data_IF_338720953299
#
_entry.id   IF_338720953299
#
_cell.length_a   1.000
_cell.length_b   1.000
_cell.length_c   1.000
_cell.angle_alpha   90.00
_cell.angle_beta   90.00
_cell.angle_gamma   90.00
#
_symmetry.space_group_name_H-M   'P 1'
#
loop_
_entity.id
_entity.type
_entity.pdbx_description
1 polymer ?
#
# COMPACT_ATOMS: atom_id res chain seq x y z
N UNK A 1 -64.36 22.55 4.53
CA UNK A 1 -62.95 22.61 3.99
C UNK A 1 -61.50 21.97 5.25
N UNK A 2 -62.04 19.91 5.33
CA UNK A 2 -60.78 19.99 5.72
C UNK A 2 -59.62 19.06 4.69
N UNK A 3 -58.43 19.46 4.84
CA UNK A 3 -57.23 19.32 4.22
C UNK A 3 -57.10 17.80 4.23
N UNK A 4 -56.91 16.88 3.22
CA UNK A 4 -56.46 15.76 3.49
C UNK A 4 -54.47 15.81 3.13
N UNK A 5 -53.96 15.64 4.11
CA UNK A 5 -52.62 15.49 4.04
C UNK A 5 -52.05 14.37 3.28
N UNK A 6 -51.76 14.56 1.98
CA UNK A 6 -51.07 13.40 1.63
C UNK A 6 -49.61 13.31 2.01
N UNK A 7 -49.15 11.97 2.68
CA UNK A 7 -47.94 11.12 3.24
C UNK A 7 -47.05 11.28 1.41
N UNK A 8 -46.06 11.93 1.67
CA UNK A 8 -45.12 11.40 0.51
C UNK A 8 -44.42 10.96 0.63
N UNK A 9 -44.50 9.36 0.46
CA UNK A 9 -43.05 8.04 1.05
C UNK A 9 -42.21 8.44 -0.05
N UNK A 10 -40.91 9.09 0.58
CA UNK A 10 -39.85 8.85 0.25
C UNK A 10 -39.06 7.83 -0.13
N UNK A 11 -39.15 6.67 -0.44
CA UNK A 11 -38.45 4.93 -0.42
C UNK A 11 -36.91 5.74 -0.90
N UNK A 12 -36.23 5.55 0.61
CA UNK A 12 -34.82 4.94 0.72
C UNK A 12 -34.29 4.17 -0.10
N UNK A 13 -33.89 4.56 -1.44
CA UNK A 13 -33.13 3.67 -2.50
C UNK A 13 -31.79 3.37 -1.83
N UNK A 14 -31.22 2.57 -0.85
CA UNK A 14 -30.26 1.86 -0.80
C UNK A 14 -30.02 1.35 -1.58
N UNK A 15 -29.11 2.40 -2.24
CA UNK A 15 -28.11 1.55 -3.63
C UNK A 15 -27.46 0.39 -2.87
N UNK A 16 -28.03 -0.84 -3.28
CA UNK A 16 -26.58 -1.65 -3.60
C UNK A 16 -25.90 -1.70 -4.73
N UNK A 17 -24.94 -1.18 -4.03
CA UNK A 17 -23.35 -1.36 -5.18
C UNK A 17 -23.18 -2.53 -5.21
N UNK A 18 -23.23 -3.17 -6.70
CA UNK A 18 -22.86 -4.27 -7.23
C UNK A 18 -21.41 -4.48 -6.65
N UNK A 19 -21.50 -5.86 -5.83
CA UNK A 19 -20.21 -6.46 -6.00
C UNK A 19 -19.42 -6.46 -6.95
N UNK A 20 -18.40 -5.66 -6.45
CA UNK A 20 -16.94 -5.41 -7.66
C UNK A 20 -17.26 -6.93 -7.46
N UNK A 21 -17.02 -8.05 -8.94
CA UNK A 21 -16.26 -9.15 -9.33
C UNK A 21 -15.02 -9.44 -8.65
N UNK A 22 -14.88 -10.61 -8.08
CA UNK A 22 -13.61 -10.82 -7.33
C UNK A 22 -12.80 -10.66 -8.62
N UNK A 23 -11.21 -9.91 -7.78
CA UNK A 23 -10.56 -9.46 -9.23
C UNK A 23 -10.00 -10.96 -9.50
N UNK A 24 -9.55 -10.95 -11.18
CA UNK A 24 -8.74 -11.96 -11.70
C UNK A 24 -7.89 -12.63 -11.06
N UNK A 25 -7.72 -13.89 -10.95
CA UNK A 25 -6.72 -14.19 -10.54
C UNK A 25 -5.27 -14.25 -11.27
N UNK A 26 -4.24 -13.19 -10.62
CA UNK A 26 -3.02 -13.75 -11.12
C UNK A 26 -2.32 -14.42 -11.41
N UNK A 27 -1.10 -14.93 -12.02
CA UNK A 27 -0.28 -15.81 -12.01
C UNK A 27 0.77 -15.42 -10.63
N UNK A 28 1.66 -14.44 -10.73
CA UNK A 28 2.16 -14.14 -9.40
C UNK A 28 1.58 -12.57 -8.37
N UNK A 29 1.63 -12.00 -7.30
CA UNK A 29 1.15 -11.46 -7.14
C UNK A 29 2.89 -11.17 -5.78
N UNK A 30 4.01 -10.41 -5.95
CA UNK A 30 5.44 -9.68 -5.33
C UNK A 30 4.61 -8.50 -4.43
N UNK A 31 4.86 -8.96 -3.01
CA UNK A 31 4.07 -8.46 -1.75
C UNK A 31 5.53 -7.67 -1.46
N UNK A 32 6.33 -6.24 -1.60
CA UNK A 32 7.24 -5.70 -1.06
C UNK A 32 6.92 -4.92 0.41
N UNK A 33 7.80 -5.06 1.33
CA UNK A 33 7.26 -4.90 2.95
C UNK A 33 8.54 -3.75 3.29
N UNK A 34 8.31 -2.81 2.75
CA UNK A 34 9.54 -1.70 2.82
C UNK A 34 9.35 -0.82 4.19
N UNK A 35 10.18 -0.99 5.17
CA UNK A 35 10.43 -0.53 6.51
C UNK A 35 11.75 0.93 6.10
N UNK A 36 11.02 1.66 5.84
CA UNK A 36 11.82 3.13 5.50
C UNK A 36 11.94 4.57 6.13
N UNK A 37 11.67 4.27 7.25
CA UNK A 37 11.91 5.12 8.23
C UNK A 37 13.08 5.16 9.04
N UNK A 38 14.17 5.00 8.27
CA UNK A 38 15.71 5.00 8.31
C UNK A 38 16.14 5.39 7.28
N UNK A 39 17.92 5.39 7.66
CA UNK A 39 19.11 6.06 6.66
C UNK A 39 18.76 5.08 5.42
N UNK A 40 17.85 4.40 4.57
CA UNK A 40 17.88 4.15 3.68
C UNK A 40 17.11 4.26 2.92
N UNK A 41 16.15 5.44 3.22
CA UNK A 41 15.07 5.69 2.79
C UNK A 41 14.88 5.94 0.98
N UNK A 42 16.10 6.91 1.02
CA UNK A 42 16.50 7.54 -0.52
C UNK A 42 16.92 6.42 -1.28
N UNK A 43 17.43 5.40 -0.58
CA UNK A 43 17.12 4.33 -1.37
C UNK A 43 16.55 3.41 -1.44
N UNK A 44 15.32 3.07 -0.82
CA UNK A 44 13.90 3.14 -0.68
C UNK A 44 12.99 3.68 -1.95
N UNK A 45 13.40 4.64 -2.15
CA UNK A 45 13.04 6.00 -2.90
C UNK A 45 12.98 5.38 -4.30
N UNK A 46 14.20 4.91 -4.60
CA UNK A 46 15.13 4.98 -5.65
C UNK A 46 14.51 3.39 -5.97
N UNK A 47 14.09 2.61 -5.50
CA UNK A 47 14.19 0.99 -5.72
C UNK A 47 12.19 1.24 -6.25
N UNK A 48 11.08 1.89 -5.81
CA UNK A 48 10.06 2.03 -5.79
C UNK A 48 10.24 2.80 -6.95
N UNK A 49 10.99 3.49 -7.38
CA UNK A 49 11.06 3.97 -8.41
C UNK A 49 11.36 3.00 -9.91
N UNK A 50 12.28 2.49 -9.65
CA UNK A 50 13.07 1.34 -10.73
C UNK A 50 11.43 0.10 -10.69
N UNK A 51 10.91 -0.28 -9.55
CA UNK A 51 9.40 -0.48 -9.58
C UNK A 51 8.49 -0.70 -10.65
N UNK A 52 8.01 1.23 -10.45
CA UNK A 52 7.18 1.90 -11.18
C UNK A 52 7.35 2.13 -13.05
N UNK A 53 8.80 1.79 -13.75
CA UNK A 53 9.00 1.51 -14.79
C UNK A 53 9.16 0.08 -15.31
N UNK A 54 8.78 -0.76 -14.42
CA UNK A 54 8.63 -1.78 -14.76
C UNK A 54 6.81 -2.15 -14.89
N UNK A 55 6.53 -2.07 -13.39
CA UNK A 55 5.06 -1.80 -12.92
C UNK A 55 4.20 -3.32 -13.42
N UNK A 56 2.84 -3.29 -12.84
CA UNK A 56 1.73 -4.51 -12.86
C UNK A 56 1.49 -4.54 -14.12
N UNK A 57 0.71 -6.35 -14.38
CA UNK A 57 0.83 -6.51 -15.51
C UNK A 57 -0.62 -7.14 -14.63
N UNK A 58 -1.35 -7.67 -16.08
CA UNK A 58 -2.67 -8.69 -15.80
C UNK A 58 -2.18 -10.24 -15.03
N UNK A 59 -0.91 -10.59 -15.49
CA UNK A 59 -0.02 -11.98 -14.72
C UNK A 59 0.84 -11.61 -13.57
N UNK A 60 0.68 -10.54 -13.36
CA UNK A 60 1.75 -9.76 -12.01
C UNK A 60 1.36 -9.00 -11.29
N UNK A 61 1.59 -8.68 -9.93
CA UNK A 61 0.93 -7.64 -9.68
C UNK A 61 1.82 -7.39 -8.58
N UNK A 62 2.46 -5.90 -8.44
CA UNK A 62 3.38 -4.91 -7.72
C UNK A 62 2.84 -4.47 -6.49
N UNK A 63 2.48 -4.87 -5.29
CA UNK A 63 2.31 -4.42 -3.90
C UNK A 63 3.45 -4.15 -2.89
N UNK A 64 3.07 -3.20 -2.49
CA UNK A 64 4.25 -2.39 -1.68
C UNK A 64 3.60 -1.98 0.35
N UNK A 65 3.96 -2.41 0.68
CA UNK A 65 3.37 -1.23 1.91
C UNK A 65 5.13 -0.49 2.83
N UNK A 66 5.20 0.92 2.27
CA UNK A 66 5.99 1.26 2.35
C UNK A 66 5.96 2.45 3.52
N UNK A 67 6.75 2.58 4.60
CA UNK A 67 6.55 3.51 6.14
C UNK A 67 7.94 4.60 5.79
N UNK A 68 7.48 5.39 5.94
CA UNK A 68 8.69 6.49 5.87
C UNK A 68 8.81 7.74 6.43
N UNK A 69 10.22 8.11 6.69
CA UNK A 69 10.88 9.02 7.94
C UNK A 69 10.31 10.33 7.73
N UNK A 70 9.67 11.20 8.92
CA UNK A 70 9.35 12.20 9.07
C UNK A 70 10.54 13.37 8.65
N UNK A 71 12.25 12.69 8.57
CA UNK A 71 13.55 13.13 8.32
C UNK A 71 13.55 13.70 6.64
N UNK A 72 14.00 14.66 6.42
CA UNK A 72 14.17 15.26 5.21
C UNK A 72 15.69 14.48 4.77
N UNK A 73 15.70 15.57 3.20
CA UNK A 73 16.72 15.47 2.28
C UNK A 73 18.10 16.28 3.13
N UNK A 74 18.06 16.78 4.16
CA UNK A 74 19.04 17.25 5.24
C UNK A 74 19.74 16.82 5.71
N UNK A 75 18.85 15.31 5.85
CA UNK A 75 20.00 14.20 6.62
C UNK A 75 20.78 13.36 5.63
N UNK A 76 21.27 12.31 5.75
CA UNK A 76 22.17 11.53 4.65
C UNK A 76 21.32 10.18 5.13
N UNK A 77 20.63 9.87 3.60
CA UNK A 77 20.02 8.53 3.72
C UNK A 77 18.72 8.84 3.56
N UNK A 78 17.99 9.78 3.86
CA UNK A 78 16.72 10.12 3.78
C UNK A 78 16.09 11.08 2.28
N UNK A 79 15.03 10.90 2.21
CA UNK A 79 14.26 11.78 0.98
C UNK A 79 13.45 12.42 1.55
N UNK A 80 13.03 14.04 0.87
CA UNK A 80 11.34 14.02 0.89
C UNK A 80 10.86 14.44 -0.39
N UNK A 81 11.42 13.42 -1.63
CA UNK A 81 10.93 13.83 -2.80
C UNK A 81 9.72 12.76 -2.61
N UNK A 82 8.44 13.10 -3.69
CA UNK A 82 7.59 12.76 -4.52
C UNK A 82 7.84 11.30 -5.22
N UNK A 83 6.85 10.49 -5.10
CA UNK A 83 6.84 9.46 -6.11
C UNK A 83 5.52 9.64 -7.21
N UNK A 84 6.25 9.53 -8.18
CA UNK A 84 4.89 10.01 -9.63
C UNK A 84 3.83 10.98 -9.14
N UNK A 85 2.75 10.96 -8.53
CA UNK A 85 1.70 11.61 -8.41
C UNK A 85 1.35 11.73 -6.82
N UNK A 86 2.03 10.66 -6.22
CA UNK A 86 2.27 11.04 -4.67
C UNK A 86 3.20 11.89 -3.91
N UNK A 87 2.76 13.06 -3.71
CA UNK A 87 3.55 14.01 -2.40
C UNK A 87 4.22 12.99 -1.31
N UNK A 88 5.23 13.67 -1.07
CA UNK A 88 6.35 13.14 0.08
C UNK A 88 5.31 13.02 1.33
N UNK A 89 5.53 11.85 1.81
CA UNK A 89 4.89 11.10 2.67
C UNK A 89 5.15 10.51 4.33
N UNK A 90 4.58 10.60 5.38
CA UNK A 90 5.68 10.18 6.63
C UNK A 90 4.94 9.21 7.30
N UNK A 91 4.44 8.34 6.93
CA UNK A 91 3.55 6.97 7.40
C UNK A 91 3.40 6.21 6.36
N UNK A 92 3.07 4.86 6.98
CA UNK A 92 2.86 3.58 6.19
C UNK A 92 1.79 3.37 5.40
N UNK A 93 2.12 3.75 3.76
CA UNK A 93 1.06 3.33 3.17
C UNK A 93 0.93 2.10 2.07
N UNK A 94 0.01 1.75 1.54
CA UNK A 94 -0.33 0.48 0.97
C UNK A 94 -0.57 1.09 -0.60
N UNK A 95 0.53 0.42 -1.41
CA UNK A 95 1.05 0.78 -2.62
C UNK A 95 0.49 -0.47 -3.60
N UNK A 96 -0.54 -0.23 -4.90
CA UNK A 96 -0.06 -0.84 -5.83
C UNK A 96 0.47 0.16 -6.91
N UNK A 97 1.54 -0.41 -8.05
CA UNK A 97 2.35 -0.05 -8.43
C UNK A 97 2.10 -0.82 -10.07
N UNK A 98 1.80 0.38 -11.09
CA UNK A 98 1.68 0.04 -12.35
C UNK A 98 2.80 0.68 -13.22
N UNK A 99 2.78 0.17 -14.75
CA UNK A 99 3.69 1.13 -15.40
C UNK A 99 3.92 2.66 -15.45
N UNK A 100 4.78 3.13 -14.96
CA UNK A 100 4.31 4.73 -14.85
C UNK A 100 2.91 5.32 -13.67
N UNK A 101 2.79 4.76 -13.07
CA UNK A 101 1.34 4.52 -12.00
C UNK A 101 1.98 4.25 -11.13
N UNK A 102 1.41 5.37 -9.96
CA UNK A 102 1.00 4.77 -8.59
C UNK A 102 -0.10 5.20 -7.70
N UNK A 103 -1.38 4.00 -7.63
CA UNK A 103 -2.46 4.10 -6.55
C UNK A 103 -2.09 3.86 -5.30
N UNK A 104 -2.29 4.76 -4.66
CA UNK A 104 -2.33 4.68 -2.96
C UNK A 104 -3.57 4.17 -3.06
N UNK A 105 -3.95 2.57 -2.22
CA UNK A 105 -4.73 2.00 -1.55
C UNK A 105 -5.24 2.31 -0.42
N UNK A 106 -4.59 2.41 0.45
CA UNK A 106 -4.66 2.98 2.29
C UNK A 106 -3.43 3.61 2.73
N UNK A 107 -3.91 4.44 3.91
CA UNK A 107 -2.75 5.32 4.50
C UNK A 107 -3.47 4.67 5.70
N UNK A 108 -2.12 3.43 6.33
CA UNK A 108 -2.04 3.19 7.54
C UNK A 108 -2.06 4.02 8.46
N UNK A 109 -1.20 5.19 8.46
CA UNK A 109 -0.69 6.18 9.33
C UNK A 109 0.71 5.37 9.86
N UNK A 110 1.16 6.07 10.90
CA UNK A 110 2.12 5.23 11.69
C UNK A 110 2.02 4.06 12.33
N UNK A 111 2.80 2.76 11.86
CA UNK A 111 2.66 1.54 12.16
C UNK A 111 3.79 1.09 12.46
N UNK A 112 4.08 0.13 14.17
CA UNK A 112 5.30 -0.24 13.73
C UNK A 112 6.02 -1.63 12.55
N UNK A 113 6.68 -1.13 12.06
CA UNK A 113 7.25 -2.37 10.62
C UNK A 113 7.81 -3.29 11.52
N UNK A 114 8.13 -3.44 12.61
CA UNK A 114 8.91 -4.54 13.46
C UNK A 114 7.88 -5.48 13.99
N UNK A 115 6.79 -5.30 14.11
CA UNK A 115 5.87 -5.90 15.09
C UNK A 115 4.66 -6.82 13.80
N UNK A 116 5.17 -8.12 14.27
CA UNK A 116 4.68 -9.41 13.31
C UNK A 116 3.36 -9.05 13.06
N UNK A 117 2.56 -8.41 13.98
CA UNK A 117 0.78 -8.09 13.56
C UNK A 117 0.69 -7.31 12.06
N UNK A 118 1.60 -5.98 12.02
CA UNK A 118 2.02 -5.39 10.85
C UNK A 118 2.36 -5.94 9.72
N UNK A 119 3.10 -7.11 10.21
CA UNK A 119 3.62 -7.82 8.87
C UNK A 119 2.00 -8.71 7.95
N UNK A 120 1.48 -9.31 9.55
CA UNK A 120 0.69 -10.54 9.10
C UNK A 120 -0.67 -10.07 8.65
N UNK A 121 -0.95 -8.40 9.21
CA UNK A 121 -1.92 -7.69 8.30
C UNK A 121 -1.81 -7.32 6.49
N UNK A 122 -0.19 -7.14 6.49
CA UNK A 122 -0.06 -6.86 5.11
C UNK A 122 0.02 -8.00 4.04
N UNK A 123 0.70 -9.23 4.53
CA UNK A 123 0.16 -10.42 3.76
C UNK A 123 -1.49 -11.09 3.88
N UNK A 124 -2.16 -10.74 4.68
CA UNK A 124 -3.67 -10.60 4.74
C UNK A 124 -4.39 -9.72 3.58
N UNK A 125 -3.42 -8.54 4.09
CA UNK A 125 -4.18 -7.75 2.70
C UNK A 125 -3.93 -7.64 1.58
N UNK A 126 -2.71 -8.07 1.06
CA UNK A 126 -2.33 -7.82 -0.08
C UNK A 126 -3.04 -9.15 -1.05
N UNK A 127 -3.06 -10.50 -0.44
CA UNK A 127 -3.55 -11.70 -0.71
C UNK A 127 -4.92 -11.75 -1.04
N UNK A 128 -6.03 -10.73 -0.23
CA UNK A 128 -7.02 -10.60 0.10
C UNK A 128 -7.48 -9.35 -1.39
N UNK A 129 -6.94 -8.42 -1.74
CA UNK A 129 -6.87 -7.13 -2.71
C UNK A 129 -6.19 -7.66 -4.05
N UNK A 130 -5.45 -8.55 -3.78
CA UNK A 130 -4.59 -9.10 -5.08
C UNK A 130 -4.33 -10.75 -4.99
N UNK A 131 -5.44 -11.45 -5.66
CA UNK A 131 -5.34 -12.71 -5.22
C UNK A 131 -4.18 -13.54 -6.76
N UNK A 132 -3.84 -14.00 -6.20
CA UNK A 132 -2.45 -15.03 -7.03
C UNK A 132 -2.50 -16.18 -6.71
N UNK A 133 -1.44 -16.87 -7.87
CA UNK A 133 -1.63 -18.51 -7.92
C UNK A 133 -0.29 -18.81 -7.20
N UNK A 134 0.49 -17.54 -7.04
CA UNK A 134 1.91 -17.64 -6.42
C UNK A 134 2.20 -16.34 -5.84
N UNK A 135 2.85 -16.28 -4.96
CA UNK A 135 3.65 -15.34 -3.67
C UNK A 135 4.65 -15.07 -3.79
N UNK A 136 5.50 -13.78 -3.20
CA UNK A 136 7.03 -13.64 -3.10
C UNK A 136 6.49 -12.41 -2.00
N UNK A 137 7.14 -12.76 -0.71
CA UNK A 137 7.72 -11.18 -0.07
C UNK A 137 8.48 -11.29 -0.18
N UNK A 138 9.12 -9.53 0.04
CA UNK A 138 10.35 -9.10 -0.14
C UNK A 138 10.28 -8.45 1.13
N UNK A 139 11.26 -8.42 2.08
CA UNK A 139 11.40 -7.81 3.31
C UNK A 139 12.60 -6.54 2.99
N UNK A 140 12.23 -5.36 3.11
CA UNK A 140 13.21 -4.52 2.35
C UNK A 140 13.45 -3.62 3.84
N UNK A 141 14.41 -3.73 4.23
CA UNK A 141 15.46 -2.85 5.14
C UNK A 141 16.64 -3.06 5.47
N UNK A 142 17.68 -2.78 6.38
CA UNK A 142 18.78 -3.22 7.23
C UNK A 142 18.32 -4.68 7.76
N UNK A 143 19.14 -5.48 7.90
CA UNK A 143 19.10 -7.18 8.14
C UNK A 143 20.34 -7.20 9.26
N UNK A 144 20.37 -8.26 10.21
CA UNK A 144 21.25 -8.79 10.93
C UNK A 144 21.63 -10.37 11.20
N UNK A 145 20.34 -10.39 10.01
CA UNK A 145 20.67 -12.66 9.50
C UNK A 145 19.42 -13.13 10.52
N UNK A 146 20.00 -13.56 11.86
CA UNK A 146 19.14 -13.99 12.50
C UNK A 146 18.80 -13.60 13.75
N UNK A 147 19.56 -12.18 13.99
CA UNK A 147 19.09 -11.31 14.99
C UNK A 147 17.73 -10.11 14.92
N UNK A 148 17.33 -10.32 13.46
CA UNK A 148 16.60 -9.31 12.75
C UNK A 148 16.75 -9.08 11.65
N UNK A 149 15.18 -7.94 11.51
CA UNK A 149 15.29 -6.85 10.00
C UNK A 149 14.14 -6.18 10.13
N UNK A 150 14.16 -4.95 9.49
CA UNK A 150 12.90 -3.93 9.27
C UNK A 150 12.62 -3.58 11.11
N UNK A 151 13.67 -3.26 11.55
CA UNK A 151 13.70 -2.40 13.00
C UNK A 151 12.87 -1.13 12.65
N UNK A 152 12.22 -0.72 13.45
CA UNK A 152 11.04 0.46 13.00
C UNK A 152 11.62 1.39 14.28
N UNK A 153 12.47 2.58 13.66
CA UNK A 153 13.16 3.33 14.20
C UNK A 153 12.02 4.93 14.68
#
# INVERSE_FOLDING_TARGET
MRLLTMALLVALLVGCKPAQPPPAQADWTLLFYADADNDLEDSTIRDLRSLLEIGSTERVQLVVLCDRSPLDSSHDGYSNERVLNLEDWTTAKLLHLGHDQVQELEDWGEVNMAEPATLARFLKTGVKLYPARHYALFLWDHGAGWEGMCADD
#
